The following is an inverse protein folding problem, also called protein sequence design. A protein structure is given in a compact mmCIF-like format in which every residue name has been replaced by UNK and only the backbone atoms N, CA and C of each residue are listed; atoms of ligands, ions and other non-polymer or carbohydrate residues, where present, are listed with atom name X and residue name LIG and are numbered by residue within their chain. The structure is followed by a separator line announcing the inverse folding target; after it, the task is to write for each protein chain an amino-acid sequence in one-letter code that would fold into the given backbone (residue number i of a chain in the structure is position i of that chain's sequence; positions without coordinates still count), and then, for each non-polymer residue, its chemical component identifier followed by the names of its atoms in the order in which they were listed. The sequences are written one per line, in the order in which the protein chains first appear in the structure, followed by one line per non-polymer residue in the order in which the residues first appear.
data_IF_230599924054
#
_entry.id   IF_230599924054
#
_cell.length_a   1.000
_cell.length_b   1.000
_cell.length_c   1.000
_cell.angle_alpha   90.00
_cell.angle_beta   90.00
_cell.angle_gamma   90.00
#
_symmetry.space_group_name_H-M   'P 1'
#
loop_
_entity.id
_entity.type
_entity.pdbx_description
1 polymer ?
#
# COMPACT_ATOMS: atom_id res chain seq x y z
N UNK A 1 7.04 -21.09 5.42
CA UNK A 1 7.79 -21.25 5.05
C UNK A 1 9.26 -20.09 4.97
N UNK A 2 9.75 -19.96 4.05
CA UNK A 2 11.59 -19.39 4.15
C UNK A 2 11.65 -18.58 3.57
N UNK A 3 12.08 -17.80 2.90
CA UNK A 3 12.69 -16.66 1.99
C UNK A 3 11.07 -15.90 1.15
N UNK A 4 11.45 -16.11 -0.15
CA UNK A 4 10.20 -15.23 -1.09
C UNK A 4 9.58 -15.97 -1.37
N UNK A 5 8.26 -16.49 -0.53
CA UNK A 5 7.35 -17.54 -0.95
C UNK A 5 6.31 -17.21 -2.00
N UNK A 6 5.89 -17.44 -3.00
CA UNK A 6 5.24 -17.07 -3.84
C UNK A 6 3.70 -17.62 -3.57
N UNK A 7 3.21 -18.60 -2.37
CA UNK A 7 1.79 -19.32 -1.95
C UNK A 7 0.99 -19.53 -3.41
N UNK A 8 1.64 -20.23 -4.30
CA UNK A 8 1.03 -21.21 -5.45
C UNK A 8 1.08 -20.16 -7.07
N UNK A 9 0.91 -18.72 -6.84
CA UNK A 9 1.27 -17.80 -7.46
C UNK A 9 2.16 -17.84 -8.71
N UNK A 10 2.17 -17.72 -10.03
CA UNK A 10 2.99 -17.26 -10.88
C UNK A 10 3.97 -16.64 -10.57
N UNK A 11 3.49 -15.60 -10.33
CA UNK A 11 4.47 -14.00 -10.05
C UNK A 11 4.48 -14.55 -8.24
N UNK A 12 5.51 -13.74 -7.72
CA UNK A 12 5.83 -13.21 -6.49
C UNK A 12 5.04 -11.56 -6.21
N UNK A 13 5.00 -11.00 -7.10
CA UNK A 13 4.59 -9.76 -7.03
C UNK A 13 3.04 -10.18 -6.81
N UNK A 14 2.26 -8.99 -6.06
CA UNK A 14 0.80 -9.19 -6.15
C UNK A 14 0.07 -8.13 -7.62
N UNK A 15 -0.84 -8.31 -7.66
CA UNK A 15 -1.35 -7.41 -9.02
C UNK A 15 -1.32 -6.31 -8.77
N UNK A 16 -2.11 -5.88 -7.17
CA UNK A 16 -2.19 -4.73 -6.83
C UNK A 16 -1.57 -4.60 -5.12
N UNK A 17 -0.91 -3.58 -4.63
CA UNK A 17 -1.38 -2.85 -3.67
C UNK A 17 -2.35 -2.21 -3.27
N UNK A 18 -3.15 -1.82 -2.18
CA UNK A 18 -4.26 -1.41 -1.70
C UNK A 18 -4.37 -0.80 -0.74
N UNK A 19 -4.36 0.78 -0.21
CA UNK A 19 -4.27 1.00 0.88
C UNK A 19 -5.14 1.98 1.16
N UNK A 20 -6.07 1.92 2.33
CA UNK A 20 -7.37 2.31 2.31
C UNK A 20 -7.27 3.97 3.09
N UNK A 21 -7.90 4.50 2.70
CA UNK A 21 -8.25 5.91 3.07
C UNK A 21 -8.82 6.48 4.07
N UNK A 22 -9.71 5.71 4.62
CA UNK A 22 -10.78 5.90 5.92
C UNK A 22 -10.36 5.25 7.10
N UNK A 23 -11.29 6.20 8.23
CA UNK A 23 -10.84 5.28 9.47
C UNK A 23 -10.99 4.20 9.70
N UNK A 24 -12.28 3.77 9.26
CA UNK A 24 -12.46 2.25 9.31
C UNK A 24 -11.59 1.15 9.11
N UNK A 25 -10.73 1.33 7.98
CA UNK A 25 -10.32 0.55 7.53
C UNK A 25 -8.50 1.03 7.48
N UNK A 26 -8.10 2.32 7.88
CA UNK A 26 -6.89 2.74 8.05
C UNK A 26 -6.69 2.84 9.28
N UNK A 27 -5.75 2.37 10.11
CA UNK A 27 -5.28 3.09 11.50
C UNK A 27 -4.70 4.34 11.30
N UNK A 28 -4.04 5.25 10.48
CA UNK A 28 -3.38 5.88 9.91
C UNK A 28 -3.59 6.80 9.01
N UNK A 29 -4.75 7.38 8.56
CA UNK A 29 -4.86 8.25 7.12
C UNK A 29 -3.82 8.98 6.65
N UNK A 30 -3.26 9.70 7.71
CA UNK A 30 -2.43 10.56 7.13
C UNK A 30 -0.94 9.84 6.58
N UNK A 31 -0.87 8.93 7.39
CA UNK A 31 0.90 7.87 6.14
C UNK A 31 0.27 7.43 5.57
N UNK A 32 -0.96 6.78 5.45
CA UNK A 32 -1.69 6.22 3.98
C UNK A 32 -1.52 7.50 2.81
N UNK A 33 -1.70 8.78 3.15
CA UNK A 33 -1.41 9.51 2.05
C UNK A 33 -0.83 9.93 1.89
N UNK A 34 0.65 10.11 2.96
CA UNK A 34 1.59 9.91 2.76
C UNK A 34 2.68 8.94 1.89
N UNK A 35 2.16 8.08 2.08
CA UNK A 35 3.05 6.65 1.15
C UNK A 35 2.20 6.63 -0.20
N UNK A 36 0.94 7.21 -0.75
CA UNK A 36 0.96 7.25 -1.89
C UNK A 36 2.02 8.56 -2.42
N UNK A 37 1.97 10.03 -1.94
CA UNK A 37 2.52 10.55 -2.15
C UNK A 37 4.32 10.18 -2.25
N UNK A 38 4.47 9.89 -1.52
CA UNK A 38 6.33 8.84 -1.56
C UNK A 38 6.11 7.85 -2.78
N UNK A 39 5.12 7.19 -3.22
CA UNK A 39 4.98 6.10 -4.38
C UNK A 39 5.06 7.26 -5.82
N UNK A 40 4.18 8.24 -6.10
CA UNK A 40 4.43 9.10 -7.13
C UNK A 40 5.33 9.93 -7.21
N UNK A 41 5.89 10.48 -6.10
CA UNK A 41 7.51 10.94 -6.04
C UNK A 41 8.09 10.43 -6.79
N UNK A 42 8.48 9.48 -6.46
CA UNK A 42 9.35 8.10 -7.24
C UNK A 42 8.95 7.67 -8.66
N UNK A 43 8.03 7.80 -8.86
CA UNK A 43 7.51 7.88 -9.93
C UNK A 43 6.55 6.46 -10.50
N UNK A 44 6.56 5.37 -9.06
CA UNK A 44 5.55 4.64 -9.19
C UNK A 44 3.63 5.10 -9.90
N UNK A 45 3.23 4.17 -10.42
CA UNK A 45 2.07 4.81 -10.72
C UNK A 45 0.92 4.24 -9.39
N UNK A 46 -0.15 5.27 -9.00
CA UNK A 46 -0.68 5.58 -7.91
C UNK A 46 -1.77 5.72 -8.62
N UNK A 47 -3.31 4.94 -8.45
CA UNK A 47 -4.45 5.12 -9.31
C UNK A 47 -4.99 5.22 -7.56
N UNK A 48 -6.52 5.74 -8.18
CA UNK A 48 -7.60 6.41 -6.76
C UNK A 48 -8.58 5.61 -6.94
N UNK A 49 -9.74 4.64 -6.54
CA UNK A 49 -11.11 4.37 -6.42
C UNK A 49 -11.98 5.65 -7.03
N UNK A 50 -12.40 5.55 -7.67
CA UNK A 50 -13.71 6.73 -8.31
C UNK A 50 -15.29 6.09 -7.88
N UNK A 51 -14.99 5.01 -7.15
CA UNK A 51 -16.25 4.54 -6.49
C UNK A 51 -15.84 3.72 -5.51
N UNK A 52 -17.43 2.89 -4.53
CA UNK A 52 -16.83 2.03 -3.65
C UNK A 52 -16.14 0.97 -4.59
N UNK A 53 -15.47 -0.13 -3.93
CA UNK A 53 -15.14 -1.41 -4.13
C UNK A 53 -14.71 -2.25 -2.87
N UNK A 54 -15.08 -3.58 -3.42
CA UNK A 54 -15.74 -4.84 -2.51
C UNK A 54 -14.28 -5.67 -2.74
N UNK A 55 -13.62 -6.25 -1.62
CA UNK A 55 -12.30 -6.55 -1.60
C UNK A 55 -12.06 -7.08 -0.55
N UNK A 56 -12.32 -8.90 -0.31
CA UNK A 56 -11.53 -9.85 0.28
C UNK A 56 -12.72 -9.82 1.47
N UNK A 57 -14.06 -9.76 1.51
CA UNK A 57 -15.26 -9.30 2.05
C UNK A 57 -15.67 -7.99 2.60
N UNK A 58 -14.71 -7.05 2.58
CA UNK A 58 -14.89 -5.56 3.12
C UNK A 58 -14.98 -4.65 2.08
N UNK A 59 -16.09 -3.50 2.37
CA UNK A 59 -16.27 -2.66 1.33
C UNK A 59 -15.28 -1.37 1.75
N UNK A 60 -14.20 -1.02 0.48
CA UNK A 60 -13.34 0.19 0.55
C UNK A 60 -14.37 1.17 0.03
N UNK A 61 -14.12 2.74 0.50
CA UNK A 61 -14.59 3.61 -0.22
C UNK A 61 -13.94 4.47 -1.93
N UNK A 62 -14.61 4.97 -1.97
CA UNK A 62 -14.53 6.01 -3.05
C UNK A 62 -12.79 6.73 -2.10
N UNK A 63 -11.63 6.87 -3.09
CA UNK A 63 -10.85 7.63 -2.58
C UNK A 63 -9.86 6.40 -1.84
N UNK A 64 -10.18 5.24 -1.96
CA UNK A 64 -9.06 3.83 -2.02
C UNK A 64 -7.80 4.23 -2.45
N UNK A 65 -6.33 4.19 -1.84
CA UNK A 65 -5.47 3.85 -3.14
C UNK A 65 -4.89 2.14 -3.71
N UNK A 66 -4.77 2.61 -4.98
CA UNK A 66 -4.44 1.38 -5.64
C UNK A 66 -2.81 1.41 -6.31
N UNK A 67 -1.95 -0.03 -6.73
CA UNK A 67 -0.68 0.81 -6.61
C UNK A 67 -0.78 -0.51 -7.99
N UNK A 68 -0.72 -0.33 -9.09
CA UNK A 68 -0.97 -1.43 -10.13
C UNK A 68 0.31 -2.00 -10.42
N UNK A 69 0.35 -3.01 -10.00
CA UNK A 69 1.69 -3.67 -9.80
C UNK A 69 2.34 -4.18 -11.67
N UNK A 70 1.22 -4.58 -12.45
CA UNK A 70 1.86 -4.39 -14.03
C UNK A 70 2.14 -3.03 -14.09
N UNK A 71 3.66 -2.93 -14.12
CA UNK A 71 4.18 -1.21 -14.09
C UNK A 71 5.79 -1.64 -13.91
N UNK A 72 6.33 -0.74 -14.90
CA UNK A 72 7.79 -0.93 -14.77
C UNK A 72 9.01 -0.54 -13.81
N UNK A 73 8.06 0.17 -12.79
CA UNK A 73 8.22 0.64 -11.45
C UNK A 73 8.22 -0.58 -9.56
N UNK A 74 7.37 -1.91 -10.65
CA UNK A 74 6.80 -2.63 -9.34
C UNK A 74 8.00 -3.00 -8.58
N UNK A 75 9.21 -3.48 -8.92
CA UNK A 75 9.92 -3.58 -8.18
C UNK A 75 10.18 -2.31 -6.63
N UNK A 76 10.34 -1.38 -6.83
CA UNK A 76 10.48 -0.60 -6.15
C UNK A 76 9.17 -0.08 -5.11
N UNK A 77 8.18 0.12 -5.95
CA UNK A 77 6.95 -0.23 -4.99
C UNK A 77 6.86 -1.74 -4.05
N UNK A 78 7.39 -2.82 -4.43
CA UNK A 78 7.28 -4.26 -3.41
C UNK A 78 8.30 -3.71 -2.45
N UNK A 79 9.33 -3.40 -2.78
CA UNK A 79 10.78 -3.22 -1.91
C UNK A 79 9.95 -2.27 -0.72
N UNK A 80 9.31 -1.47 -0.62
CA UNK A 80 8.75 -0.47 0.30
C UNK A 80 7.31 -1.06 1.06
N UNK A 81 6.34 -1.60 0.33
CA UNK A 81 5.31 -2.35 0.64
C UNK A 81 5.19 -3.22 0.95
N UNK A 82 6.20 -3.86 0.45
CA UNK A 82 6.45 -5.93 1.09
C UNK A 82 6.66 -6.20 2.31
N UNK A 83 5.11 -6.99 2.80
CA UNK A 83 5.72 -6.99 4.50
C UNK A 83 7.20 -7.83 5.10
N UNK A 84 7.87 -8.29 3.98
CA UNK A 84 9.27 -9.12 4.17
C UNK A 84 8.85 -10.36 4.12
N UNK A 85 10.30 -10.94 4.08
CA UNK A 85 10.21 -12.50 4.44
C UNK A 85 10.10 -13.14 5.82
N UNK A 86 9.89 -14.21 5.69
CA UNK A 86 10.52 -14.93 7.12
C UNK A 86 11.66 -15.58 7.20
N UNK A 87 12.91 -15.11 7.79
CA UNK A 87 13.98 -15.41 7.87
C UNK A 87 14.14 -15.88 8.85
N UNK A 88 13.50 -16.57 9.76
CA UNK A 88 13.70 -16.99 11.27
C UNK A 88 14.24 -17.99 11.29
N UNK A 89 14.93 -18.92 10.39
CA UNK A 89 15.92 -19.32 10.11
C UNK A 89 17.30 -19.21 9.92
N UNK A 90 17.61 -18.29 9.87
CA UNK A 90 19.01 -17.65 9.97
C UNK A 90 19.60 -17.37 11.68
N UNK A 91 20.89 -18.39 11.54
CA UNK A 91 21.48 -17.59 12.49
C UNK A 91 22.40 -16.56 12.86
N UNK A 92 22.43 -15.59 11.75
CA UNK A 92 22.64 -13.75 11.70
C UNK A 92 22.21 -13.65 11.06
N UNK A 93 21.67 -11.85 11.69
CA UNK A 93 21.44 -10.83 10.20
C UNK A 93 22.73 -9.61 10.60
N UNK A 94 24.04 -9.53 9.64
CA UNK A 94 24.39 -8.56 9.20
C UNK A 94 23.93 -7.48 9.02
N UNK A 95 22.96 -6.83 8.46
CA UNK A 95 22.25 -5.85 8.70
C UNK A 95 21.02 -5.73 8.58
N UNK A 96 20.21 -4.82 9.13
CA UNK A 96 18.55 -4.77 9.33
C UNK A 96 18.32 -3.95 8.03
N UNK A 97 18.27 -4.41 6.55
CA UNK A 97 17.04 -4.29 5.69
C UNK A 97 15.70 -4.08 5.81
N UNK A 98 15.27 -3.45 7.43
CA UNK A 98 13.88 -3.08 6.96
C UNK A 98 13.24 -1.93 6.29
N UNK A 99 12.45 -2.22 5.32
CA UNK A 99 11.58 -1.64 4.32
C UNK A 99 10.71 -1.59 4.22
N UNK A 100 9.76 -2.42 4.82
CA UNK A 100 8.36 -2.75 5.40
C UNK A 100 8.11 -1.18 5.61
N UNK A 101 7.57 -0.45 5.12
CA UNK A 101 6.76 0.72 5.39
C UNK A 101 5.19 0.60 5.78
N UNK A 102 5.04 -0.07 5.29
CA UNK A 102 3.23 0.01 6.37
C UNK A 102 3.87 -0.60 8.04
N UNK A 103 4.47 -1.39 8.08
CA UNK A 103 4.88 -1.63 9.78
C UNK A 103 5.61 -0.77 10.15
N UNK A 104 6.78 0.63 9.69
CA UNK A 104 7.71 1.02 10.40
C UNK A 104 7.13 2.56 10.06
N UNK A 105 5.93 3.27 9.36
CA UNK A 105 5.27 4.21 9.38
C UNK A 105 3.86 3.53 9.94
N UNK A 106 3.22 2.58 10.22
CA UNK A 106 2.69 2.13 11.09
C UNK A 106 0.77 2.94 10.04
N UNK A 107 0.94 2.38 8.67
CA UNK A 107 -0.47 2.72 8.12
C UNK A 107 -0.78 0.89 7.23
N UNK A 108 -1.91 1.08 7.43
CA UNK A 108 -2.75 -0.28 6.72
C UNK A 108 -2.72 -0.68 5.30
N UNK A 109 -2.42 -1.90 4.43
CA UNK A 109 -2.69 -1.98 3.14
C UNK A 109 -3.13 -3.55 3.35
N UNK A 110 -3.35 -4.10 2.34
CA UNK A 110 -3.67 -4.98 1.39
C UNK A 110 -2.85 -5.84 0.22
N UNK A 111 -2.55 -6.81 -0.13
CA UNK A 111 -2.14 -7.37 -1.25
C UNK A 111 -3.70 -7.93 -2.14
N UNK A 112 -3.52 -7.65 -3.20
CA UNK A 112 -4.67 -7.97 -4.32
C UNK A 112 -3.87 -9.17 -5.34
N UNK A 113 -4.39 -10.16 -5.50
CA UNK A 113 -4.17 -11.45 -6.49
C UNK A 113 -5.02 -11.75 -7.36
N UNK A 114 -5.99 -10.63 -7.43
CA UNK A 114 -7.10 -10.59 -8.82
C UNK A 114 -6.91 -9.49 -9.88
N UNK A 115 -6.45 -9.79 -10.79
CA UNK A 115 -6.01 -9.64 -12.21
C UNK A 115 -7.62 -8.82 -12.34
N UNK A 116 -7.40 -7.13 -12.54
CA UNK A 116 -8.36 -6.72 -13.48
C UNK A 116 -9.90 -6.56 -12.51
N UNK A 117 -9.78 -6.27 -11.16
CA UNK A 117 -10.35 -6.62 -10.03
C UNK A 117 -10.72 -4.78 -10.41
N UNK A 118 -10.09 -4.00 -10.65
CA UNK A 118 -10.16 -2.37 -10.52
C UNK A 118 -10.42 -1.64 -11.90
N UNK A 119 -10.37 -2.65 -13.35
CA UNK A 119 -10.55 -2.09 -14.43
C UNK A 119 -12.12 -1.62 -14.62
N UNK A 120 -11.44 0.00 -15.27
CA UNK A 120 -12.77 1.25 -15.24
C UNK A 120 -13.58 1.45 -13.56
N UNK A 121 -12.73 1.53 -12.30
CA UNK A 121 -13.40 1.78 -11.56
C UNK A 121 -12.28 2.85 -10.41
N UNK A 122 -10.89 3.03 -11.45
CA UNK A 122 -10.17 3.94 -10.68
C UNK A 122 -9.25 4.85 -11.43
N UNK A 123 -8.96 5.76 -11.33
CA UNK A 123 -8.43 6.67 -12.03
C UNK A 123 -7.15 7.32 -11.52
N UNK A 124 -5.65 7.74 -12.45
CA UNK A 124 -4.93 7.74 -11.93
C UNK A 124 -4.35 9.23 -11.33
N UNK A 125 -3.57 8.89 -10.44
CA UNK A 125 -3.49 10.27 -9.87
C UNK A 125 -1.70 10.98 -10.57
N UNK A 126 -2.34 12.19 -10.12
CA UNK A 126 -1.19 13.29 -10.74
C UNK A 126 -0.67 13.59 -9.47
N UNK A 127 -0.98 13.88 -8.18
CA UNK A 127 -0.93 14.59 -7.03
C UNK A 127 -1.41 13.85 -6.01
N UNK A 128 -1.13 13.99 -4.63
CA UNK A 128 -1.84 13.87 -3.75
C UNK A 128 -2.54 14.45 -2.79
N UNK A 129 -3.81 14.88 -2.00
CA UNK A 129 -3.95 15.77 -1.25
C UNK A 129 -3.48 15.03 0.57
N UNK A 130 -2.85 15.71 0.84
CA UNK A 130 -2.63 15.26 2.33
C UNK A 130 -4.00 15.97 3.58
N UNK A 131 -4.38 14.84 4.07
CA UNK A 131 -5.18 15.11 5.12
C UNK A 131 -4.88 16.38 6.24
N UNK A 132 -5.74 17.88 6.11
CA UNK A 132 -5.09 18.52 7.45
C UNK A 132 -6.55 18.22 8.50
N UNK A 133 -5.70 18.79 9.74
CA UNK A 133 -6.12 18.84 11.22
C UNK A 133 -6.94 19.87 11.57
N UNK A 134 -7.87 20.01 12.40
CA UNK A 134 -8.17 21.54 12.92
C UNK A 134 -7.71 21.40 14.66
N UNK A 135 -7.31 22.23 15.47
CA UNK A 135 -6.40 22.02 16.56
C UNK A 135 -7.38 23.10 16.96
N UNK A 136 -8.06 22.79 18.25
CA UNK A 136 -9.28 24.01 18.53
C UNK A 136 -8.81 23.82 20.35
N UNK A 137 -8.10 25.11 20.41
CA UNK A 137 -7.68 24.78 22.50
C UNK A 137 -7.37 26.65 22.47
N UNK A 138 -7.82 27.29 23.66
CA UNK A 138 -7.05 28.64 23.70
C UNK A 138 -5.39 27.93 24.52
N UNK A 139 -5.47 29.13 24.17
CA UNK A 139 -3.35 29.12 24.24
C UNK A 139 -3.33 29.79 25.94
N UNK A 140 -2.31 28.69 26.23
CA UNK A 140 -2.36 29.24 27.79
C UNK A 140 -1.91 30.73 27.87
#
# INVERSE_FOLDING_TARGET
EIGRVRHGHDSFFPDYYVIPTDKEHQKNVLEAHKMAEYLLRNGVKVEETTRPVHLQGETFPKGTFVIPMNQAKRGLANAVLYQGDNVSDWNAMYDPVVVNFPALRGFDQLEVREEGVFKGVTQEMAEVNLPTGELRGNAP
#
